data_IF_449493040937
#
_entry.id   IF_449493040937
#
_cell.length_a   1.000
_cell.length_b   1.000
_cell.length_c   1.000
_cell.angle_alpha   90.00
_cell.angle_beta   90.00
_cell.angle_gamma   90.00
#
_symmetry.space_group_name_H-M   'P 1'
#
loop_
_entity.id
_entity.type
_entity.pdbx_description
1 polymer ?
#
# COMPACT_ATOMS: atom_id res chain seq x y z
N UNK A 1 -11.83 -6.26 -3.00
CA UNK A 1 -11.81 -5.06 -2.32
C UNK A 1 -13.44 -4.38 -2.98
N UNK A 2 -13.83 -3.75 -1.51
CA UNK A 2 -15.08 -2.73 -1.65
C UNK A 2 -14.85 -1.87 -2.86
N UNK A 3 -16.25 -1.06 -3.63
CA UNK A 3 -16.01 -0.02 -4.05
C UNK A 3 -15.49 1.11 -3.20
N UNK A 4 -14.67 2.17 -2.96
CA UNK A 4 -14.34 3.22 -2.58
C UNK A 4 -13.58 4.51 -3.15
N UNK A 5 -14.01 5.82 -3.51
CA UNK A 5 -13.12 7.04 -3.96
C UNK A 5 -12.31 7.26 -3.18
N UNK A 6 -10.91 7.32 -3.48
CA UNK A 6 -9.86 8.25 -2.87
C UNK A 6 -9.55 9.18 -3.37
N UNK A 7 -8.80 10.30 -2.24
CA UNK A 7 -7.70 11.39 -3.34
C UNK A 7 -6.30 11.37 -3.78
N UNK A 8 -5.89 11.00 -4.90
CA UNK A 8 -4.41 10.96 -5.63
C UNK A 8 -3.62 12.13 -4.64
N UNK A 9 -2.81 12.13 -3.70
CA UNK A 9 -2.46 12.82 -3.08
C UNK A 9 -1.53 13.79 -3.68
N UNK A 10 -0.94 13.59 -4.95
CA UNK A 10 -0.04 14.06 -5.74
C UNK A 10 -0.93 15.38 -6.69
N UNK A 11 -1.90 15.00 -6.87
CA UNK A 11 -2.68 15.97 -7.77
C UNK A 11 -4.27 16.53 -7.45
N UNK A 12 -4.61 15.67 -6.17
CA UNK A 12 -5.66 16.20 -5.95
C UNK A 12 -7.06 15.40 -6.40
N UNK A 13 -6.60 14.70 -7.88
CA UNK A 13 -7.94 14.22 -8.70
C UNK A 13 -8.86 12.87 -7.89
N UNK A 14 -9.67 12.71 -7.59
CA UNK A 14 -10.55 11.31 -7.21
C UNK A 14 -10.35 10.38 -7.93
N UNK A 15 -10.30 9.30 -7.32
CA UNK A 15 -10.12 7.89 -8.15
C UNK A 15 -10.67 6.61 -7.43
N UNK A 16 -11.60 5.87 -8.27
CA UNK A 16 -12.38 4.89 -7.64
C UNK A 16 -10.90 3.67 -7.22
N UNK A 17 -11.22 3.06 -6.48
CA UNK A 17 -10.10 2.05 -6.03
C UNK A 17 -9.85 1.15 -7.05
N UNK A 18 -10.33 0.19 -7.64
CA UNK A 18 -10.57 -0.40 -8.23
C UNK A 18 -10.18 -0.21 -9.77
N UNK A 19 -9.60 1.07 -9.94
CA UNK A 19 -9.01 2.14 -11.22
C UNK A 19 -7.37 1.75 -10.55
N UNK A 20 -7.52 1.63 -9.67
CA UNK A 20 -5.90 1.76 -9.23
C UNK A 20 -5.53 0.01 -8.69
N UNK A 21 -6.20 -1.02 -9.24
CA UNK A 21 -5.88 -2.07 -9.14
C UNK A 21 -6.36 -2.92 -10.39
N UNK A 22 -5.55 -2.76 -11.23
CA UNK A 22 -5.41 -3.76 -12.66
C UNK A 22 -5.47 -5.14 -12.89
N UNK A 23 -5.85 -5.79 -12.87
CA UNK A 23 -5.71 -7.15 -13.52
C UNK A 23 -4.58 -7.74 -14.28
N UNK A 24 -3.08 -7.16 -13.83
CA UNK A 24 -1.60 -7.02 -14.35
C UNK A 24 -0.85 -8.57 -13.92
N UNK A 25 -1.59 -9.22 -12.91
CA UNK A 25 -1.15 -10.33 -12.43
C UNK A 25 -0.42 -10.22 -11.25
N UNK A 26 -0.14 -8.69 -10.59
CA UNK A 26 0.94 -8.26 -9.41
C UNK A 26 -0.33 -8.53 -8.53
N UNK A 27 0.20 -8.55 -7.15
CA UNK A 27 -0.52 -8.65 -5.92
C UNK A 27 -0.31 -7.12 -5.69
N UNK A 28 -1.78 -6.82 -5.37
CA UNK A 28 -1.45 -5.17 -4.46
C UNK A 28 -1.31 -5.18 -3.09
N UNK A 29 -0.35 -4.36 -2.39
CA UNK A 29 -0.21 -4.12 -1.68
C UNK A 29 -0.51 -2.87 -1.01
N UNK A 30 -1.91 -2.69 0.08
CA UNK A 30 -2.10 -1.39 0.36
C UNK A 30 -1.68 -1.21 1.36
N UNK A 31 -1.20 -0.14 1.65
CA UNK A 31 -0.75 0.07 2.96
C UNK A 31 -1.59 1.23 3.45
N UNK A 32 -2.33 1.31 4.96
CA UNK A 32 -3.20 1.45 4.79
C UNK A 32 -2.50 2.41 6.94
N UNK A 33 -1.95 3.57 5.71
CA UNK A 33 -0.75 4.31 7.10
C UNK A 33 -1.67 5.27 8.21
N UNK A 34 -2.57 5.48 8.14
CA UNK A 34 -3.39 6.44 9.22
C UNK A 34 -2.63 7.73 9.07
N UNK A 35 -2.73 8.59 10.11
CA UNK A 35 -2.26 10.19 9.51
C UNK A 35 -0.74 10.05 9.94
N UNK A 36 0.06 11.09 8.73
CA UNK A 36 1.27 11.00 8.80
C UNK A 36 1.99 11.75 9.60
N UNK A 37 2.37 11.14 10.67
CA UNK A 37 2.84 11.84 12.09
C UNK A 37 4.39 11.93 11.84
N UNK A 38 5.31 12.77 12.55
CA UNK A 38 6.64 12.62 12.82
C UNK A 38 7.30 10.92 13.22
N UNK A 39 6.13 10.39 14.35
CA UNK A 39 6.33 9.16 14.83
C UNK A 39 5.99 8.20 13.69
N UNK A 40 4.90 8.40 13.05
CA UNK A 40 4.15 7.34 11.69
C UNK A 40 5.43 7.34 10.63
N UNK A 41 5.99 8.48 9.96
CA UNK A 41 7.07 8.58 9.42
C UNK A 41 8.67 7.64 9.68
N UNK A 42 8.47 7.82 10.99
CA UNK A 42 9.90 6.69 11.56
C UNK A 42 9.43 5.24 11.51
N UNK A 43 8.22 5.02 11.70
CA UNK A 43 8.10 3.57 11.94
C UNK A 43 7.65 2.95 10.42
N UNK A 44 6.92 3.90 9.44
CA UNK A 44 7.42 3.09 8.08
C UNK A 44 8.73 3.13 7.76
N UNK A 45 9.61 4.33 7.69
CA UNK A 45 11.02 4.23 7.88
C UNK A 45 11.73 2.52 8.33
N UNK A 46 10.97 2.62 9.55
CA UNK A 46 11.86 1.15 10.32
C UNK A 46 11.50 -0.20 9.76
N UNK A 47 10.01 0.37 9.35
CA UNK A 47 9.14 -1.14 8.35
C UNK A 47 9.70 -1.04 6.71
N UNK A 48 10.51 0.35 6.36
CA UNK A 48 11.36 -0.08 5.08
C UNK A 48 12.45 -0.97 4.82
N UNK A 49 13.08 -0.09 6.28
CA UNK A 49 13.99 -0.99 6.30
C UNK A 49 13.69 -2.78 6.66
N UNK A 50 13.02 -3.13 7.02
CA UNK A 50 12.79 -4.72 7.70
C UNK A 50 11.98 -5.33 6.30
N UNK A 51 11.40 -5.09 5.40
CA UNK A 51 10.86 -4.96 3.77
C UNK A 51 11.92 -4.74 3.20
N UNK A 52 13.18 -4.54 2.74
CA UNK A 52 14.39 -4.41 2.26
C UNK A 52 15.33 -5.42 2.43
N UNK A 53 15.31 -6.39 3.50
CA UNK A 53 15.27 -7.33 3.93
C UNK A 53 15.60 -8.59 3.02
N UNK A 54 16.56 -9.47 2.74
CA UNK A 54 16.25 -10.11 1.67
C UNK A 54 15.69 -11.56 2.03
N UNK A 55 15.13 -11.74 3.21
CA UNK A 55 14.80 -12.81 3.71
C UNK A 55 13.21 -12.32 3.65
N UNK A 56 12.46 -10.88 3.76
CA UNK A 56 11.56 -10.92 3.62
C UNK A 56 10.76 -10.97 2.37
N UNK A 57 9.50 -11.15 2.54
CA UNK A 57 8.47 -12.01 0.98
C UNK A 57 8.61 -10.60 -0.30
N UNK A 58 9.00 -9.71 0.25
CA UNK A 58 9.35 -8.68 -0.67
C UNK A 58 10.26 -8.96 -1.56
N UNK A 59 11.44 -8.90 -0.91
CA UNK A 59 12.16 -9.34 -1.62
C UNK A 59 13.05 -10.95 -2.28
N UNK A 60 12.37 -11.79 -1.36
CA UNK A 60 12.44 -13.04 -2.00
C UNK A 60 11.14 -13.71 -2.89
N UNK A 61 10.16 -12.92 -3.14
CA UNK A 61 9.20 -13.11 -4.23
C UNK A 61 9.27 -12.03 -5.19
N UNK A 62 9.64 -10.97 -4.90
CA UNK A 62 10.54 -9.86 -5.62
C UNK A 62 10.10 -7.89 -5.45
N UNK A 63 11.17 -7.84 -5.56
CA UNK A 63 11.06 -6.23 -6.38
C UNK A 63 12.33 -5.79 -6.72
N UNK A 64 12.69 -5.15 -7.96
CA UNK A 64 12.92 -4.95 -9.02
C UNK A 64 14.38 -5.80 -9.55
N UNK A 65 14.88 -6.31 -10.26
CA UNK A 65 15.76 -6.38 -11.54
C UNK A 65 15.72 -5.62 -11.85
N UNK A 66 16.89 -4.43 -11.87
CA UNK A 66 16.67 -3.28 -13.11
C UNK A 66 16.71 -4.19 -14.65
N UNK A 67 16.26 -3.58 -15.38
CA UNK A 67 15.62 -3.97 -16.96
C UNK A 67 14.49 -5.09 -16.95
N UNK A 68 14.15 -5.52 -16.13
CA UNK A 68 13.03 -6.79 -15.90
C UNK A 68 11.34 -6.09 -15.99
N UNK A 69 10.16 -5.95 -16.44
CA UNK A 69 9.07 -5.71 -16.71
C UNK A 69 8.12 -5.90 -15.64
N UNK A 70 8.49 -7.15 -14.65
CA UNK A 70 7.59 -7.86 -14.03
C UNK A 70 8.06 -7.72 -12.44
N UNK A 71 7.46 -6.91 -11.73
CA UNK A 71 7.38 -6.76 -10.17
C UNK A 71 6.43 -7.62 -9.86
N UNK A 72 6.32 -8.56 -8.91
CA UNK A 72 5.40 -8.85 -8.64
C UNK A 72 4.34 -8.40 -7.60
N UNK A 73 4.95 -7.40 -6.91
CA UNK A 73 4.05 -6.72 -6.49
C UNK A 73 3.94 -4.96 -6.86
N UNK A 74 2.81 -4.32 -6.55
CA UNK A 74 2.33 -3.17 -6.22
C UNK A 74 2.29 -2.68 -5.18
N UNK A 75 3.02 -1.90 -4.90
CA UNK A 75 2.28 -1.01 -3.57
C UNK A 75 1.99 -0.21 -3.32
N UNK A 76 0.32 0.27 -3.02
CA UNK A 76 -0.17 1.56 -2.76
C UNK A 76 -0.45 2.16 -1.57
N UNK A 77 -0.37 3.45 -1.16
CA UNK A 77 -0.45 3.81 0.09
C UNK A 77 -1.52 4.85 0.46
N UNK A 78 -2.26 4.06 1.54
CA UNK A 78 -3.40 5.23 1.21
C UNK A 78 -3.28 5.33 2.90
N UNK A 79 -3.51 7.53 3.14
CA UNK A 79 -3.17 8.50 4.49
C UNK A 79 -4.64 8.37 4.54
N UNK A 80 -4.70 8.74 6.08
CA UNK A 80 -5.49 9.51 6.93
C UNK A 80 -5.76 11.01 6.69
N UNK A 81 -6.67 11.37 6.30
CA UNK A 81 -6.43 13.37 6.60
C UNK A 81 -6.20 13.97 5.26
N UNK A 82 -6.65 15.90 5.42
CA UNK A 82 -7.09 16.50 4.94
C UNK A 82 -6.09 16.54 3.70
N UNK A 83 -5.96 16.78 2.89
CA UNK A 83 -4.95 17.17 1.75
C UNK A 83 -4.39 18.54 1.81
N UNK A 84 -5.09 19.73 2.55
CA UNK A 84 -4.67 20.71 2.72
C UNK A 84 -3.22 20.58 3.72
N UNK A 85 -2.98 19.37 4.24
CA UNK A 85 -1.89 18.91 5.44
C UNK A 85 -1.20 18.04 5.04
N UNK A 86 -1.04 17.73 4.08
CA UNK A 86 -0.63 16.25 4.22
C UNK A 86 0.53 16.25 2.88
N UNK A 87 1.59 16.13 3.43
CA UNK A 87 3.13 16.33 2.51
C UNK A 87 3.38 14.57 2.07
N UNK A 88 2.94 14.43 0.63
CA UNK A 88 3.46 12.63 0.67
C UNK A 88 4.51 12.64 -0.06
N UNK A 89 5.21 13.48 -0.02
CA UNK A 89 6.85 13.30 -0.24
C UNK A 89 7.12 12.40 1.00
N UNK A 90 6.65 12.98 2.28
CA UNK A 90 7.59 12.20 3.63
C UNK A 90 6.64 10.94 3.62
N UNK A 91 5.84 10.24 2.65
CA UNK A 91 6.03 8.47 2.47
C UNK A 91 7.28 8.30 2.42
N UNK A 92 8.20 7.35 3.05
CA UNK A 92 9.30 6.52 2.52
C UNK A 92 9.05 6.04 1.30
N UNK A 93 10.06 6.05 0.61
CA UNK A 93 10.34 5.87 -0.79
C UNK A 93 9.63 4.35 -1.62
N UNK A 94 10.10 3.34 -0.58
CA UNK A 94 9.07 2.06 -0.79
C UNK A 94 7.38 1.98 -0.82
N UNK A 95 6.90 2.76 0.23
CA UNK A 95 6.07 2.86 0.28
C UNK A 95 5.32 3.67 -0.68
N UNK A 96 5.74 4.51 -1.70
CA UNK A 96 5.57 5.35 -2.41
C UNK A 96 6.80 5.35 -3.96
N UNK A 97 6.32 4.16 -4.73
CA UNK A 97 7.10 3.85 -5.66
C UNK A 97 6.95 4.51 -6.90
N UNK A 98 5.65 5.41 -7.14
CA UNK A 98 5.78 6.67 -8.02
C UNK A 98 4.34 7.07 -7.37
N UNK A 99 4.75 8.46 -7.90
CA UNK A 99 4.16 9.60 -7.51
C UNK A 99 2.36 9.39 -7.08
N UNK A 100 1.72 8.23 -8.21
CA UNK A 100 0.43 7.64 -8.45
C UNK A 100 0.27 6.97 -6.78
N UNK A 101 1.19 6.47 -6.43
CA UNK A 101 0.17 5.48 -5.36
C UNK A 101 0.40 5.85 -4.00
N UNK A 102 -0.10 6.49 -3.67
CA UNK A 102 -0.36 7.90 -2.81
C UNK A 102 -1.64 8.12 -2.73
N UNK A 103 -2.48 7.72 -1.66
CA UNK A 103 -3.66 8.39 -2.09
C UNK A 103 -4.53 8.59 -0.56
N UNK A 104 -5.23 9.31 -0.59
CA UNK A 104 -6.01 10.03 1.12
C UNK A 104 -7.61 9.85 0.90
N UNK A 105 -8.00 9.27 2.09
CA UNK A 105 -8.99 9.12 2.52
C UNK A 105 -9.69 10.62 2.88
N UNK A 106 -9.74 11.02 1.56
CA UNK A 106 -10.42 12.69 1.70
C UNK A 106 -11.26 13.21 0.85
N UNK A 107 -12.33 13.90 0.46
CA UNK A 107 -13.05 14.12 -0.45
C UNK A 107 -12.35 15.03 -1.23
N UNK A 108 -12.65 14.91 -2.37
CA UNK A 108 -12.22 16.11 -3.73
C UNK A 108 -12.71 17.87 -3.36
N UNK A 109 -11.65 18.24 -4.06
CA UNK A 109 -12.21 19.84 -4.20
C UNK A 109 -13.59 19.97 -3.82
N UNK A 110 -14.40 19.39 -4.48
CA UNK A 110 -15.78 19.62 -4.42
C UNK A 110 -16.43 19.28 -2.97
N UNK A 111 -15.74 18.78 -2.44
CA UNK A 111 -16.66 17.91 -1.30
C UNK A 111 -17.62 16.81 -1.29
N UNK A 112 -17.89 16.07 -2.31
CA UNK A 112 -18.95 15.45 -2.92
C UNK A 112 -18.49 13.98 -3.22
N UNK A 113 -17.04 13.58 -3.28
CA UNK A 113 -16.52 12.51 -3.72
C UNK A 113 -15.48 12.04 -2.82
N UNK A 114 -15.92 10.47 -2.46
CA UNK A 114 -14.47 10.20 -1.42
C UNK A 114 -14.74 10.23 -0.24
N UNK A 115 -13.35 9.79 0.71
CA UNK A 115 -13.48 10.46 2.33
C UNK A 115 -14.62 9.18 2.95
N UNK A 116 -14.28 8.53 4.18
CA UNK A 116 -15.10 7.96 5.56
C UNK A 116 -14.63 6.51 5.02
N UNK A 117 -13.54 6.12 4.42
CA UNK A 117 -12.92 4.51 3.67
C UNK A 117 -12.15 4.26 5.22
N UNK A 118 -11.57 4.51 5.94
CA UNK A 118 -10.93 4.16 7.30
C UNK A 118 -12.42 3.31 8.15
N UNK A 119 -12.77 4.33 8.56
CA UNK A 119 -14.73 4.19 8.89
C UNK A 119 -14.96 3.05 8.36
N UNK A 120 -15.09 3.06 7.60
CA UNK A 120 -15.77 2.07 6.16
C UNK A 120 -15.47 0.89 6.30
N UNK A 121 -14.16 0.82 6.20
CA UNK A 121 -13.54 -0.61 6.02
C UNK A 121 -13.44 -1.31 8.20
N UNK A 122 -13.11 -0.66 8.62
CA UNK A 122 -13.09 -0.89 10.06
C UNK A 122 -11.35 -0.64 10.13
N UNK A 123 -10.91 -0.09 9.38
CA UNK A 123 -9.52 -0.06 9.72
C UNK A 123 -9.38 1.00 10.64
N UNK A 124 -8.25 1.11 11.82
CA UNK A 124 -7.44 1.98 12.46
C UNK A 124 -6.50 2.84 12.18
N UNK A 125 -6.87 4.22 12.01
CA UNK A 125 -5.87 5.15 11.56
C UNK A 125 -4.80 5.14 12.76
N UNK A 126 -4.55 4.92 13.75
CA UNK A 126 -3.72 4.57 14.70
C UNK A 126 -2.21 3.73 14.50
N UNK A 127 -2.49 2.64 13.77
CA UNK A 127 -2.08 1.51 13.55
C UNK A 127 -1.78 1.44 11.76
N UNK A 128 -0.29 1.08 11.35
CA UNK A 128 -0.66 0.20 9.88
C UNK A 128 -1.13 -0.84 10.06
N UNK A 129 -1.81 -0.91 8.71
CA UNK A 129 -2.59 -1.84 8.53
C UNK A 129 -2.00 -2.62 6.66
N UNK A 130 -2.06 -3.59 6.78
CA UNK A 130 -1.62 -3.82 4.87
C UNK A 130 -2.57 -4.76 4.79
N UNK A 131 -3.38 -4.42 3.85
CA UNK A 131 -4.22 -5.17 2.87
C UNK A 131 -3.85 -5.97 1.67
N UNK A 132 -3.47 -6.98 1.36
CA UNK A 132 -3.46 -7.74 0.36
C UNK A 132 -4.46 -8.14 -1.21
N UNK A 133 -4.02 -7.74 -1.52
CA UNK A 133 -5.09 -7.94 -2.94
C UNK A 133 -4.92 -8.55 -4.08
N UNK A 134 -5.19 -9.83 -4.19
CA UNK A 134 -4.91 -11.26 -5.31
C UNK A 134 -5.07 -10.11 -6.32
N UNK A 135 -4.33 -10.95 -7.38
CA UNK A 135 -4.54 -10.43 -9.15
C UNK A 135 -5.60 -10.61 -9.49
N UNK A 136 -6.75 -11.57 -8.66
CA UNK A 136 -8.39 -11.12 -9.23
C UNK A 136 -8.90 -10.41 -8.29
N UNK A 137 -8.47 -9.16 -7.98
CA UNK A 137 -9.47 -8.11 -7.29
C UNK A 137 -9.72 -8.56 -6.08
N UNK A 138 -9.54 -9.99 -5.68
CA UNK A 138 -10.17 -10.62 -4.05
C UNK A 138 -9.10 -9.99 -2.62
N UNK A 139 -9.43 -9.77 -1.52
CA UNK A 139 -8.98 -9.79 -0.68
C UNK A 139 -8.12 -10.96 -0.40
N UNK A 140 -6.72 -11.22 -0.35
CA UNK A 140 -6.12 -12.11 0.01
C UNK A 140 -5.65 -12.18 1.75
N UNK A 141 -5.04 -11.23 2.14
CA UNK A 141 -5.16 -11.25 3.51
C UNK A 141 -5.07 -9.79 4.16
N UNK A 142 -5.44 -9.57 5.46
CA UNK A 142 -5.36 -8.51 6.09
C UNK A 142 -4.74 -8.50 7.43
N UNK A 143 -3.48 -8.18 7.72
CA UNK A 143 -2.56 -8.09 8.48
C UNK A 143 -2.31 -6.62 9.38
N UNK A 144 -1.80 -6.67 10.65
CA UNK A 144 -1.10 -5.29 11.00
C UNK A 144 0.59 -5.19 10.37
N UNK A 145 0.90 -4.06 10.48
CA UNK A 145 2.39 -4.11 9.93
C UNK A 145 3.76 -5.02 10.43
N UNK A 146 2.94 -5.42 12.03
CA UNK A 146 4.22 -5.68 12.76
C UNK A 146 3.88 -7.36 12.00
N UNK A 147 3.29 -7.75 11.73
CA UNK A 147 2.66 -9.20 11.23
C UNK A 147 3.48 -9.50 10.03
N UNK A 148 4.83 -8.79 9.69
CA UNK A 148 5.17 -9.14 8.31
C UNK A 148 5.68 -10.62 8.14
N UNK A 149 6.21 -11.37 9.01
CA UNK A 149 6.01 -12.66 8.85
C UNK A 149 5.03 -13.80 8.89
N UNK A 150 3.64 -13.16 9.32
CA UNK A 150 2.53 -14.12 8.65
C UNK A 150 2.67 -13.89 7.56
N UNK A 151 2.60 -12.32 6.78
CA UNK A 151 2.64 -12.13 4.99
C UNK A 151 3.74 -13.48 4.62
N UNK A 152 4.69 -13.14 5.15
CA UNK A 152 5.91 -14.43 4.27
C UNK A 152 5.02 -15.74 4.05
N UNK A 153 4.17 -16.12 5.46
CA UNK A 153 3.90 -17.45 5.36
C UNK A 153 2.85 -17.64 4.80
N UNK A 154 2.14 -16.62 4.26
CA UNK A 154 1.19 -16.52 3.24
C UNK A 154 1.29 -16.43 2.27
N UNK A 155 2.57 -16.05 1.55
CA UNK A 155 2.86 -16.19 0.24
C UNK A 155 3.63 -17.02 -0.12
N UNK A 156 4.28 -18.12 1.13
CA UNK A 156 5.50 -19.46 1.33
C UNK A 156 4.70 -20.29 0.70
N UNK A 157 3.21 -20.18 1.29
CA UNK A 157 2.35 -21.49 0.78
C UNK A 157 2.07 -21.48 -0.41
N UNK A 158 2.38 -20.60 -1.94
CA UNK A 158 1.66 -21.25 -3.23
C UNK A 158 2.99 -20.15 -4.00
N UNK A 159 3.56 -19.38 -3.63
CA UNK A 159 4.97 -18.39 -4.23
C UNK A 159 6.15 -19.23 -4.06
N UNK A 160 6.62 -19.51 -5.66
CA UNK A 160 8.36 -20.13 -5.81
C UNK A 160 9.48 -19.26 -5.69
N UNK A 161 9.88 -19.43 -4.51
CA UNK A 161 11.06 -17.94 -4.39
C UNK A 161 11.92 -18.07 -5.77
N UNK A 162 12.58 -16.92 -6.10
CA UNK A 162 13.37 -16.73 -7.08
C UNK A 162 14.63 -17.52 -6.82
N UNK A 163 15.33 -18.18 -7.70
CA UNK A 163 16.28 -18.63 -7.80
C UNK A 163 17.70 -17.31 -7.60
N UNK A 164 18.11 -17.46 -6.55
CA UNK A 164 19.48 -16.36 -7.22
C UNK A 164 20.22 -17.14 -7.77
N UNK A 165 20.49 -16.34 -8.51
CA UNK A 165 21.26 -16.58 -9.79
C UNK A 165 23.40 -16.18 -9.91
#
# INVERSE_FOLDING_TARGET
MPPQIFVRAADARPYEIQDMLPSDTRFKLLFFVGYLTDERVRELDALSGKMRDPSCFLQKYGYPTEGTAQSMFSIITIMSGDKEDVEFTRVPALFRPHWSNVLLDDTDVTRKLGGGAYKRFGIDPSTVTLVIIRPDGYVGMIAPASALEDVGNYFAAFMIPRKVG
#
